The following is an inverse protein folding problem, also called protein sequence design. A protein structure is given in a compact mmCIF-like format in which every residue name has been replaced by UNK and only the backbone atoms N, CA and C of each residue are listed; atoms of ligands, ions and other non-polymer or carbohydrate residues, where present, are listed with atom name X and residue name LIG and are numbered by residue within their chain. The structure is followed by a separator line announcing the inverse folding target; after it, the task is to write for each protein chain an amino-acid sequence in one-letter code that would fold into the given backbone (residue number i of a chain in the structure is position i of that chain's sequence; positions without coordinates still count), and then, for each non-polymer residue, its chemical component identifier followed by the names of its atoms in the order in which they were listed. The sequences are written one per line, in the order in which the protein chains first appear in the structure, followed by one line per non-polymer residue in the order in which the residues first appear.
data_IF_333214351662
#
_entry.id   IF_333214351662
#
_cell.length_a   1.000
_cell.length_b   1.000
_cell.length_c   1.000
_cell.angle_alpha   90.00
_cell.angle_beta   90.00
_cell.angle_gamma   90.00
#
_symmetry.space_group_name_H-M   'P 1'
#
loop_
_entity.id
_entity.type
_entity.pdbx_description
1 polymer ?
#
# COMPACT_ATOMS: atom_id res chain seq x y z
N UNK A 1 21.23 -0.73 -12.62
CA UNK A 1 20.48 -0.46 -13.64
C UNK A 1 20.15 1.03 -14.25
N UNK A 2 20.24 1.35 -15.31
CA UNK A 2 19.91 2.98 -15.32
C UNK A 2 18.28 3.08 -15.50
N UNK A 3 17.69 3.78 -15.39
CA UNK A 3 15.90 3.66 -14.86
C UNK A 3 16.10 4.19 -16.32
N UNK A 4 15.36 3.52 -18.04
CA UNK A 4 14.94 4.14 -18.84
C UNK A 4 13.52 4.39 -18.90
N UNK A 5 12.91 5.74 -18.80
CA UNK A 5 11.72 5.97 -19.07
C UNK A 5 10.85 6.00 -20.81
N UNK A 6 10.48 5.59 -20.66
CA UNK A 6 9.26 5.16 -22.04
C UNK A 6 7.88 6.27 -22.29
N UNK A 7 7.50 6.84 -22.83
CA UNK A 7 6.31 7.25 -23.21
C UNK A 7 5.50 6.53 -23.84
N UNK A 8 4.49 6.63 -23.38
CA UNK A 8 3.37 5.61 -23.47
C UNK A 8 1.60 6.37 -24.14
N UNK A 9 1.45 6.31 -24.86
CA UNK A 9 0.29 6.41 -25.59
C UNK A 9 -0.86 5.51 -25.64
N UNK A 10 -2.57 5.93 -25.60
CA UNK A 10 -3.63 5.17 -26.26
C UNK A 10 -4.10 6.03 -26.82
N UNK A 11 -4.41 5.33 -28.11
CA UNK A 11 -5.75 5.62 -29.18
C UNK A 11 -4.96 7.38 -29.83
N UNK A 12 -3.72 7.02 -29.65
CA UNK A 12 -3.33 8.96 -29.99
C UNK A 12 -2.70 9.75 -28.84
N UNK A 13 -3.48 9.37 -27.87
CA UNK A 13 -3.41 10.42 -26.46
C UNK A 13 -2.04 10.19 -25.74
N UNK A 14 -1.29 10.85 -25.52
CA UNK A 14 -0.29 10.54 -24.80
C UNK A 14 -0.64 10.22 -23.29
N UNK A 15 -0.32 9.00 -22.52
CA UNK A 15 -0.87 8.91 -21.33
C UNK A 15 0.17 9.13 -20.17
N UNK A 16 1.38 9.46 -20.68
CA UNK A 16 2.55 9.48 -19.78
C UNK A 16 3.81 9.00 -20.13
N UNK A 17 5.34 9.24 -19.26
CA UNK A 17 6.32 8.43 -19.10
C UNK A 17 6.46 7.74 -18.25
N UNK A 18 6.67 6.50 -18.34
CA UNK A 18 6.76 5.75 -17.26
C UNK A 18 8.12 4.70 -17.13
N UNK A 19 8.45 4.44 -16.86
CA UNK A 19 9.71 3.70 -15.68
C UNK A 19 9.43 2.21 -16.34
N UNK A 20 10.68 2.14 -17.34
CA UNK A 20 10.54 0.76 -18.06
C UNK A 20 10.53 -0.64 -17.49
N UNK A 21 10.96 -0.43 -16.40
CA UNK A 21 10.87 -1.48 -15.30
C UNK A 21 9.77 -2.09 -15.05
N UNK A 22 8.83 -1.38 -14.34
CA UNK A 22 7.37 -0.87 -14.06
C UNK A 22 6.78 -1.28 -14.59
N UNK A 23 6.51 -1.42 -16.50
CA UNK A 23 5.60 -1.65 -17.39
C UNK A 23 5.07 -2.67 -17.27
N UNK A 24 5.35 -4.16 -16.82
CA UNK A 24 4.50 -5.19 -16.57
C UNK A 24 3.76 -5.31 -15.33
N UNK A 25 4.55 -4.57 -14.17
CA UNK A 25 3.39 -4.11 -13.13
C UNK A 25 2.15 -3.30 -13.84
N UNK A 26 2.43 -2.30 -14.24
CA UNK A 26 1.43 -1.08 -14.77
C UNK A 26 0.09 -1.85 -15.83
N UNK A 27 0.41 -2.67 -16.81
CA UNK A 27 -0.26 -3.32 -17.56
C UNK A 27 -1.26 -5.11 -16.72
N UNK A 28 -0.23 -5.32 -15.61
CA UNK A 28 -1.01 -6.10 -14.74
C UNK A 28 -2.06 -5.21 -13.62
N UNK A 29 -1.70 -4.56 -13.41
CA UNK A 29 -2.64 -3.72 -12.81
C UNK A 29 -3.98 -2.54 -13.27
N UNK A 30 -3.68 -2.82 -14.62
CA UNK A 30 -5.10 -2.79 -15.47
C UNK A 30 -4.56 -0.87 -15.62
N UNK A 31 -3.74 -0.75 -15.58
CA UNK A 31 -3.47 0.84 -15.60
C UNK A 31 -2.94 1.58 -16.98
N UNK A 32 -2.00 0.45 -17.50
CA UNK A 32 -2.14 0.03 -19.04
C UNK A 32 -2.39 -0.85 -19.73
N UNK A 33 -3.15 -0.60 -20.58
CA UNK A 33 -3.69 -2.19 -21.86
C UNK A 33 -2.36 -2.61 -22.54
N UNK A 34 -2.66 -3.88 -22.36
CA UNK A 34 -1.53 -4.26 -23.51
C UNK A 34 -1.16 -3.94 -25.24
N UNK A 35 -2.49 -3.55 -25.95
CA UNK A 35 -2.44 -2.60 -26.74
C UNK A 35 -2.44 -0.99 -26.23
N UNK A 36 -1.93 -0.62 -25.80
CA UNK A 36 -1.41 0.77 -25.40
C UNK A 36 0.00 0.66 -26.03
N UNK A 37 0.96 1.60 -26.55
CA UNK A 37 1.57 2.19 -27.63
C UNK A 37 2.99 2.38 -26.98
N UNK A 38 4.06 2.31 -27.11
CA UNK A 38 4.85 2.93 -26.36
C UNK A 38 6.27 3.52 -27.34
N UNK A 39 6.81 4.29 -27.03
CA UNK A 39 7.53 4.88 -28.34
C UNK A 39 8.59 3.99 -28.26
N UNK A 40 9.15 3.99 -29.14
CA UNK A 40 10.78 2.95 -29.25
C UNK A 40 12.07 3.98 -29.93
N UNK A 41 12.92 4.61 -28.96
CA UNK A 41 13.45 5.15 -29.65
C UNK A 41 14.57 4.97 -30.13
N UNK A 42 14.74 3.55 -30.47
CA UNK A 42 15.51 3.09 -31.27
C UNK A 42 15.37 2.59 -32.50
N UNK A 43 14.08 2.40 -32.95
CA UNK A 43 13.32 2.51 -34.10
C UNK A 43 12.74 3.90 -34.73
N UNK A 44 12.44 4.78 -33.87
CA UNK A 44 11.54 6.50 -33.85
C UNK A 44 10.30 5.48 -34.16
N UNK A 45 9.55 4.38 -33.60
CA UNK A 45 8.24 3.97 -34.22
C UNK A 45 7.52 3.72 -33.07
N UNK A 46 5.95 4.03 -32.72
CA UNK A 46 5.29 3.35 -31.70
C UNK A 46 4.58 2.45 -31.73
N UNK A 47 5.14 1.05 -30.57
CA UNK A 47 4.85 -0.05 -30.68
C UNK A 47 4.18 -0.57 -29.60
N UNK A 48 3.31 -1.54 -29.58
CA UNK A 48 2.48 -2.19 -28.80
C UNK A 48 2.95 -2.60 -27.56
N UNK A 49 2.38 -2.17 -26.42
CA UNK A 49 3.07 -2.93 -25.16
C UNK A 49 2.88 -4.44 -24.89
N UNK A 50 2.00 -5.24 -25.84
CA UNK A 50 2.22 -6.31 -26.01
C UNK A 50 4.03 -6.90 -26.63
N UNK A 51 4.17 -6.40 -27.37
CA UNK A 51 6.02 -6.37 -28.71
C UNK A 51 6.73 -6.12 -27.22
N UNK A 52 6.56 -5.18 -25.88
CA UNK A 52 7.58 -4.96 -24.98
C UNK A 52 7.66 -6.14 -24.06
N UNK A 53 6.78 -7.26 -23.97
CA UNK A 53 6.65 -8.14 -22.78
C UNK A 53 7.49 -9.34 -23.64
N UNK A 54 7.43 -9.60 -24.95
CA UNK A 54 8.36 -10.52 -25.67
C UNK A 54 9.75 -9.63 -25.32
N UNK A 55 9.81 -9.05 -25.85
CA UNK A 55 11.52 -8.58 -25.78
C UNK A 55 12.39 -8.30 -24.39
N UNK A 56 11.51 -8.39 -23.62
CA UNK A 56 11.93 -8.17 -22.13
C UNK A 56 10.43 -9.68 -21.13
N UNK A 57 10.85 -10.71 -21.44
CA UNK A 57 10.32 -11.77 -20.18
C UNK A 57 10.33 -11.54 -18.89
N UNK A 58 9.44 -11.55 -18.37
CA UNK A 58 9.76 -11.02 -16.95
C UNK A 58 10.02 -11.78 -16.03
N UNK A 59 11.53 -11.31 -15.38
CA UNK A 59 12.51 -12.47 -15.05
C UNK A 59 11.55 -13.27 -13.84
N UNK A 60 10.31 -12.79 -13.23
CA UNK A 60 9.16 -13.62 -12.47
C UNK A 60 8.92 -14.86 -12.47
N UNK A 61 9.79 -15.36 -13.56
CA UNK A 61 9.66 -17.09 -13.37
C UNK A 61 10.43 -17.92 -12.57
N UNK A 62 10.48 -17.76 -11.49
CA UNK A 62 11.31 -18.51 -10.37
C UNK A 62 10.13 -19.47 -10.11
N UNK A 63 10.03 -20.42 -10.41
CA UNK A 63 8.98 -21.42 -9.77
C UNK A 63 10.09 -21.92 -8.81
N UNK A 64 9.00 -22.16 -7.66
CA UNK A 64 9.95 -22.88 -6.52
C UNK A 64 9.74 -24.15 -6.64
N UNK A 65 10.82 -25.24 -7.38
CA UNK A 65 11.02 -26.28 -7.66
C UNK A 65 11.02 -26.64 -5.92
N UNK A 66 9.64 -27.40 -5.02
CA UNK A 66 9.50 -28.02 -3.89
C UNK A 66 9.43 -29.25 -4.05
N UNK A 67 11.03 -29.82 -3.81
CA UNK A 67 11.10 -31.28 -3.81
C UNK A 67 11.19 -31.90 -2.36
N UNK A 68 10.13 -32.68 -2.27
CA UNK A 68 9.71 -33.75 -1.39
C UNK A 68 10.95 -34.50 -0.65
N UNK A 69 10.65 -34.99 0.82
CA UNK A 69 11.89 -36.04 1.11
C UNK A 69 10.89 -36.61 1.85
N UNK A 70 10.61 -37.58 1.01
CA UNK A 70 10.47 -39.16 1.88
C UNK A 70 11.45 -39.78 3.32
N UNK A 71 10.90 -40.27 4.09
CA UNK A 71 11.49 -41.46 5.09
C UNK A 71 12.49 -41.84 5.20
N UNK A 72 13.00 -41.62 6.66
CA UNK A 72 13.73 -42.67 7.09
C UNK A 72 13.51 -42.89 8.45
N UNK A 73 12.96 -43.43 8.49
CA UNK A 73 13.60 -44.89 10.69
C UNK A 73 13.93 -45.58 9.29
N UNK A 74 14.97 -46.45 10.30
CA UNK A 74 14.91 -47.34 11.57
C UNK A 74 16.42 -47.28 12.44
N UNK A 75 16.23 -47.91 13.15
CA UNK A 75 16.72 -48.96 14.19
C UNK A 75 17.86 -48.95 15.27
N UNK A 76 17.62 -48.85 16.50
CA UNK A 76 18.25 -50.33 17.87
C UNK A 76 20.06 -49.98 18.10
N UNK A 77 20.38 -50.36 19.28
CA UNK A 77 20.66 -50.89 20.13
C UNK A 77 20.99 -50.17 21.51
N UNK A 78 21.09 -50.85 22.70
CA UNK A 78 21.56 -52.33 23.09
C UNK A 78 23.03 -52.24 23.73
N UNK A 79 22.87 -51.80 25.20
CA UNK A 79 24.30 -52.63 26.00
C UNK A 79 23.98 -52.01 27.44
N UNK A 80 23.34 -52.45 28.49
CA UNK A 80 23.94 -54.34 29.53
C UNK A 80 25.35 -53.56 29.97
N UNK A 81 25.47 -53.85 31.09
CA UNK A 81 26.66 -53.65 31.66
C UNK A 81 26.81 -53.30 33.10
N UNK A 82 26.13 -54.36 34.25
CA UNK A 82 26.45 -54.21 35.48
C UNK A 82 27.92 -53.96 35.96
N UNK A 83 27.33 -53.02 37.64
CA UNK A 83 27.92 -53.96 38.85
C UNK A 83 27.76 -53.47 40.02
N UNK A 84 27.23 -54.21 41.00
CA UNK A 84 27.87 -54.52 42.02
C UNK A 84 27.98 -52.84 43.14
N UNK A 85 26.65 -53.48 44.35
CA UNK A 85 26.64 -53.78 45.82
C UNK A 85 27.05 -52.54 46.74
N UNK A 86 26.10 -52.01 47.33
CA UNK A 86 26.42 -51.53 49.04
C UNK A 86 24.85 -51.86 49.60
N UNK A 87 24.87 -52.93 50.24
CA UNK A 87 23.86 -53.35 51.46
C UNK A 87 24.17 -52.42 52.65
N UNK A 88 23.28 -51.84 53.35
CA UNK A 88 23.52 -51.27 54.34
C UNK A 88 22.47 -50.37 54.64
N UNK A 89 21.60 -51.23 55.88
CA UNK A 89 20.72 -51.36 57.19
C UNK A 89 21.08 -49.32 57.55
N UNK A 90 19.56 -49.29 57.47
CA UNK A 90 19.17 -48.99 58.95
C UNK A 90 18.02 -47.74 58.98
N UNK A 91 17.44 -48.45 59.93
CA UNK A 91 16.12 -46.98 60.53
C UNK A 91 15.22 -46.72 60.01
N UNK A 92 14.31 -46.83 60.19
CA UNK A 92 13.01 -46.45 60.52
C UNK A 92 13.23 -45.11 61.70
N UNK A 93 13.94 -43.89 61.27
CA UNK A 93 13.51 -42.91 61.97
C UNK A 93 11.87 -42.26 61.98
N UNK A 94 10.92 -42.11 62.44
CA UNK A 94 10.53 -41.30 62.87
C UNK A 94 10.12 -39.75 61.60
N UNK A 95 9.48 -39.93 61.15
CA UNK A 95 9.47 -38.76 59.92
C UNK A 95 9.57 -37.07 60.47
N UNK A 96 10.48 -36.66 60.54
CA UNK A 96 10.21 -35.01 60.55
C UNK A 96 9.81 -34.60 59.44
N UNK A 97 8.64 -34.40 59.23
CA UNK A 97 7.47 -33.91 58.10
C UNK A 97 7.45 -32.31 57.22
N UNK A 98 8.32 -31.54 58.77
CA UNK A 98 8.46 -30.27 58.87
C UNK A 98 9.32 -29.53 57.66
N UNK A 99 10.36 -30.39 57.19
CA UNK A 99 11.48 -30.01 56.32
C UNK A 99 11.09 -30.14 54.94
N UNK A 100 10.14 -30.83 54.75
CA UNK A 100 9.69 -31.08 53.31
C UNK A 100 8.66 -29.89 52.89
N UNK A 101 7.81 -29.95 54.05
CA UNK A 101 7.10 -28.91 54.11
C UNK A 101 7.24 -27.50 54.08
N UNK A 102 8.49 -27.29 54.32
CA UNK A 102 9.36 -26.14 53.86
C UNK A 102 9.58 -25.88 52.42
N UNK A 103 9.97 -27.01 51.98
CA UNK A 103 10.43 -27.33 50.56
C UNK A 103 9.90 -26.67 49.76
N UNK A 104 8.41 -27.26 49.96
CA UNK A 104 7.36 -27.30 49.47
C UNK A 104 6.64 -25.61 48.99
N UNK A 105 6.64 -25.08 49.96
CA UNK A 105 6.29 -23.74 50.34
C UNK A 105 7.66 -22.47 49.30
N UNK A 106 8.86 -23.48 49.79
CA UNK A 106 9.85 -21.91 48.89
C UNK A 106 9.62 -22.81 47.24
N UNK A 107 8.84 -23.75 47.03
CA UNK A 107 8.46 -24.51 45.39
C UNK A 107 7.39 -23.37 45.19
N UNK A 108 6.30 -23.75 45.73
CA UNK A 108 4.85 -22.50 45.50
C UNK A 108 5.53 -21.39 45.27
N UNK A 109 6.15 -20.93 46.43
CA UNK A 109 6.72 -19.03 45.89
C UNK A 109 7.23 -19.14 44.58
N UNK A 110 8.31 -20.01 44.03
CA UNK A 110 9.58 -19.83 43.12
C UNK A 110 8.63 -19.81 42.04
N UNK A 111 7.64 -21.14 42.07
CA UNK A 111 6.91 -21.11 40.91
C UNK A 111 5.31 -19.79 41.13
N UNK A 112 5.39 -19.40 41.94
CA UNK A 112 4.47 -18.09 41.87
C UNK A 112 4.87 -16.94 41.23
N UNK A 113 6.71 -17.01 41.68
CA UNK A 113 7.68 -15.64 41.00
C UNK A 113 7.39 -16.12 39.74
N UNK A 114 8.29 -16.88 39.67
CA UNK A 114 8.37 -17.39 37.59
C UNK A 114 7.29 -17.19 37.19
N UNK A 115 5.69 -17.39 37.42
CA UNK A 115 4.64 -17.01 36.53
C UNK A 115 4.35 -15.70 36.66
N UNK A 116 4.54 -15.29 37.81
CA UNK A 116 4.34 -13.28 37.48
C UNK A 116 5.22 -12.78 36.99
N UNK A 117 6.28 -13.09 37.09
CA UNK A 117 7.39 -12.89 35.79
C UNK A 117 6.82 -12.92 34.27
N UNK A 118 6.49 -13.81 34.33
CA UNK A 118 6.31 -14.39 32.98
C UNK A 118 5.34 -13.59 32.35
N UNK A 119 3.88 -13.13 33.11
CA UNK A 119 2.94 -12.20 32.99
C UNK A 119 3.30 -10.85 32.73
N UNK A 120 4.32 -10.49 33.54
CA UNK A 120 4.71 -8.96 32.83
C UNK A 120 5.66 -9.03 31.91
N UNK A 121 6.49 -10.08 31.70
CA UNK A 121 6.88 -9.72 30.13
C UNK A 121 6.21 -9.72 29.46
N UNK A 122 4.75 -10.72 29.05
CA UNK A 122 3.79 -10.25 28.26
C UNK A 122 3.46 -8.95 28.23
N UNK A 123 2.84 -8.16 29.20
CA UNK A 123 2.65 -6.96 29.46
C UNK A 123 3.09 -5.94 29.35
N UNK A 124 4.61 -5.87 29.09
CA UNK A 124 5.63 -4.82 28.87
C UNK A 124 6.07 -5.13 27.06
N UNK A 125 5.79 -6.38 26.34
CA UNK A 125 5.75 -6.86 25.20
C UNK A 125 4.77 -6.18 24.56
N UNK A 126 3.70 -6.19 25.16
CA UNK A 126 2.43 -5.27 24.64
C UNK A 126 2.24 -4.11 24.79
N UNK A 127 2.75 -3.65 25.95
CA UNK A 127 2.76 -2.28 26.25
C UNK A 127 4.34 -1.68 24.91
N UNK A 128 5.28 -2.31 24.57
CA UNK A 128 6.09 -1.82 23.88
C UNK A 128 5.50 -1.61 22.74
N UNK A 129 4.64 -2.90 21.95
CA UNK A 129 4.55 -2.61 20.71
C UNK A 129 3.45 -1.81 20.50
N UNK A 130 2.58 -1.71 21.66
CA UNK A 130 1.72 -0.41 21.51
C UNK A 130 2.46 1.35 21.47
N UNK A 131 3.26 1.25 22.47
CA UNK A 131 4.43 2.43 22.34
C UNK A 131 5.21 2.33 20.61
N UNK A 132 5.38 1.41 20.06
CA UNK A 132 6.27 1.57 18.81
C UNK A 132 4.70 2.15 17.73
N UNK A 133 3.32 1.18 17.61
CA UNK A 133 2.57 1.61 16.51
C UNK A 133 1.94 3.31 17.05
N UNK A 134 2.13 4.00 18.30
CA UNK A 134 2.07 4.94 18.60
C UNK A 134 3.06 6.21 18.25
N UNK A 135 4.18 5.74 18.06
CA UNK A 135 5.41 6.69 17.67
C UNK A 135 4.73 6.15 15.86
N UNK A 136 4.93 5.61 15.70
CA UNK A 136 4.72 5.38 13.86
C UNK A 136 3.51 6.11 13.32
N UNK A 137 2.75 6.31 14.23
CA UNK A 137 1.50 6.75 13.76
C UNK A 137 1.39 8.34 13.93
N UNK A 138 2.59 8.79 15.11
CA UNK A 138 2.93 10.12 15.59
C UNK A 138 3.75 10.71 14.49
N UNK A 139 5.08 10.21 13.67
CA UNK A 139 5.69 10.22 12.68
C UNK A 139 4.88 10.41 11.29
N UNK A 140 4.14 9.88 11.18
CA UNK A 140 2.90 9.93 10.03
C UNK A 140 2.23 11.24 10.07
N UNK A 141 1.78 11.57 11.08
CA UNK A 141 0.73 12.37 11.42
C UNK A 141 1.60 13.86 11.30
N UNK A 142 2.91 13.81 11.82
CA UNK A 142 3.72 15.13 11.80
C UNK A 142 3.72 15.22 10.07
N UNK A 143 4.47 14.16 8.96
CA UNK A 143 4.76 14.46 7.96
C UNK A 143 3.26 14.61 7.19
N UNK A 144 1.86 14.25 7.51
CA UNK A 144 0.75 14.42 6.77
C UNK A 144 0.81 16.15 6.97
N UNK A 145 0.93 16.64 8.31
CA UNK A 145 0.85 18.45 8.57
C UNK A 145 2.07 18.95 7.99
N UNK A 146 3.43 18.71 7.59
CA UNK A 146 4.04 19.03 7.42
C UNK A 146 3.90 19.12 5.94
N UNK A 147 3.35 18.38 4.89
CA UNK A 147 3.14 18.46 3.83
C UNK A 147 1.61 19.25 3.41
N UNK A 148 0.98 19.39 4.36
CA UNK A 148 -0.54 19.75 4.54
C UNK A 148 -0.05 21.70 4.71
N UNK A 149 1.06 21.49 5.33
CA UNK A 149 1.11 22.96 5.57
C UNK A 149 2.37 23.54 4.74
N UNK A 150 2.30 22.63 2.98
CA UNK A 150 3.22 23.27 2.26
C UNK A 150 2.44 24.17 1.99
N UNK A 151 2.84 25.60 1.17
CA UNK A 151 2.71 26.30 0.33
C UNK A 151 3.09 25.72 -0.76
N UNK A 152 1.54 25.74 -1.90
CA UNK A 152 1.58 25.32 -3.12
C UNK A 152 1.25 27.51 -4.13
N UNK A 153 2.89 27.23 -4.63
CA UNK A 153 2.94 28.98 -5.10
C UNK A 153 1.38 29.00 -6.27
N UNK A 154 1.16 30.32 -6.48
CA UNK A 154 0.31 30.52 -7.28
C UNK A 154 1.00 30.21 -9.29
N UNK A 155 -0.66 29.66 -9.41
CA UNK A 155 -0.37 29.13 -10.66
C UNK A 155 0.18 27.63 -10.69
N UNK A 156 0.27 26.99 -9.63
CA UNK A 156 0.52 25.69 -9.53
C UNK A 156 -0.56 25.10 -9.04
N UNK A 157 -0.63 23.29 -8.89
CA UNK A 157 -1.34 22.71 -8.00
C UNK A 157 -0.39 21.73 -7.39
N UNK A 158 -0.21 21.68 -6.18
CA UNK A 158 0.50 20.13 -5.95
C UNK A 158 -0.48 19.41 -5.17
N UNK A 159 -0.29 18.35 -5.42
CA UNK A 159 -1.18 16.90 -4.57
C UNK A 159 0.25 16.38 -4.34
N UNK A 160 -0.47 14.92 -3.49
CA UNK A 160 0.21 13.88 -2.49
C UNK A 160 -0.94 12.96 -2.38
N UNK A 161 -0.63 11.79 -3.31
CA UNK A 161 -1.70 10.37 -3.08
C UNK A 161 -1.03 9.77 -1.88
N UNK A 162 -1.66 9.20 -0.75
CA UNK A 162 -1.61 8.13 0.07
C UNK A 162 -2.32 7.27 0.39
N UNK A 163 -2.21 6.10 0.90
CA UNK A 163 -2.79 4.94 0.83
C UNK A 163 -2.49 4.61 2.46
N UNK A 164 -3.58 3.51 3.05
CA UNK A 164 -2.77 2.78 4.45
C UNK A 164 -2.70 1.36 3.82
N UNK A 165 -1.45 1.13 4.07
CA UNK A 165 -0.85 -0.72 3.77
C UNK A 165 -1.58 -1.45 4.91
N UNK A 166 -1.70 -0.58 6.31
CA UNK A 166 -1.95 -1.51 7.18
C UNK A 166 -2.82 -0.15 8.48
N UNK A 167 -3.48 -0.60 9.48
CA UNK A 167 -4.40 -0.01 10.17
C UNK A 167 -3.38 0.84 11.11
N UNK A 168 -3.15 2.08 11.00
CA UNK A 168 -2.61 3.10 11.66
C UNK A 168 -0.73 3.71 10.24
N UNK A 169 -0.71 3.04 9.59
CA UNK A 169 0.32 3.86 8.81
C UNK A 169 0.08 3.84 7.34
N UNK A 170 0.96 5.09 7.18
CA UNK A 170 0.18 5.89 5.39
C UNK A 170 1.59 5.51 4.73
N UNK A 171 1.51 5.23 3.61
CA UNK A 171 2.59 5.05 2.61
C UNK A 171 2.08 5.63 1.36
N UNK A 172 2.65 6.38 0.39
CA UNK A 172 2.47 7.20 -0.25
C UNK A 172 2.32 6.36 -2.34
N UNK A 173 1.72 6.67 -2.92
CA UNK A 173 1.31 5.98 -4.25
C UNK A 173 2.31 6.38 -5.22
N UNK A 174 3.56 6.00 -5.79
CA UNK A 174 4.03 6.41 -6.90
C UNK A 174 3.67 5.69 -8.19
N UNK A 175 3.92 6.62 -9.39
CA UNK A 175 3.37 6.20 -10.53
C UNK A 175 2.22 6.11 -10.66
N UNK A 176 1.39 6.73 -10.19
CA UNK A 176 -0.26 7.60 -10.30
C UNK A 176 -0.49 8.11 -11.59
N UNK A 177 -1.30 8.11 -12.62
CA UNK A 177 -1.23 8.95 -13.50
C UNK A 177 -2.80 10.03 -12.79
N UNK A 178 -1.99 11.16 -12.83
CA UNK A 178 -2.97 12.34 -12.56
C UNK A 178 -3.32 13.52 -13.51
N UNK A 179 -4.84 13.46 -14.09
CA UNK A 179 -4.75 14.16 -15.19
C UNK A 179 -5.57 15.58 -14.70
N UNK A 180 -5.66 16.72 -15.00
CA UNK A 180 -6.63 18.06 -14.91
C UNK A 180 -7.80 18.60 -15.85
N UNK A 181 -8.47 18.70 -15.72
CA UNK A 181 -9.77 18.76 -16.61
C UNK A 181 -10.44 19.97 -16.00
N UNK A 182 -11.29 20.56 -16.76
CA UNK A 182 -12.05 21.37 -16.40
C UNK A 182 -13.71 20.74 -15.59
N UNK A 183 -13.75 21.50 -14.91
CA UNK A 183 -15.12 20.89 -14.18
C UNK A 183 -16.62 20.48 -14.76
N UNK A 184 -16.72 21.39 -15.54
CA UNK A 184 -17.92 21.18 -16.30
C UNK A 184 -18.04 19.85 -17.13
N UNK A 185 -16.85 19.29 -17.97
CA UNK A 185 -16.58 18.42 -18.44
C UNK A 185 -16.99 16.93 -17.58
N UNK A 186 -16.40 17.26 -16.20
CA UNK A 186 -16.21 16.09 -15.15
C UNK A 186 -17.73 15.94 -14.66
N UNK A 187 -18.76 16.58 -14.42
CA UNK A 187 -19.80 16.62 -13.59
C UNK A 187 -20.87 15.79 -14.55
N UNK A 188 -20.51 16.55 -16.34
CA UNK A 188 -21.34 16.20 -17.36
C UNK A 188 -20.74 14.57 -17.56
N UNK A 189 -19.68 14.09 -17.84
CA UNK A 189 -19.43 12.59 -17.71
C UNK A 189 -19.87 11.73 -16.62
N UNK A 190 -19.95 12.24 -15.04
CA UNK A 190 -20.34 11.73 -13.88
C UNK A 190 -22.12 11.80 -14.46
N UNK A 191 -22.67 12.79 -14.22
CA UNK A 191 -24.28 12.81 -14.77
C UNK A 191 -24.53 11.67 -15.45
N UNK A 192 -23.87 11.35 -16.78
CA UNK A 192 -23.80 10.92 -18.22
C UNK A 192 -23.54 9.23 -17.60
N UNK A 193 -22.73 8.74 -16.43
CA UNK A 193 -22.38 7.66 -15.85
C UNK A 193 -23.49 7.24 -14.83
N UNK A 194 -23.64 8.06 -14.05
CA UNK A 194 -24.75 7.91 -13.01
C UNK A 194 -25.97 7.57 -13.17
N UNK A 195 -26.57 7.61 -14.71
CA UNK A 195 -28.22 7.55 -15.24
C UNK A 195 -27.91 6.04 -15.59
N UNK A 196 -26.75 5.13 -15.66
CA UNK A 196 -26.75 3.79 -15.67
C UNK A 196 -26.47 3.17 -14.41
N UNK A 197 -27.28 3.15 -13.34
CA UNK A 197 -27.25 2.66 -12.00
C UNK A 197 -27.12 1.05 -12.15
N UNK A 198 -27.09 0.29 -13.29
CA UNK A 198 -26.54 -0.83 -13.48
C UNK A 198 -24.61 -1.23 -13.56
N UNK A 199 -23.98 -0.10 -13.30
CA UNK A 199 -22.65 -0.05 -13.32
C UNK A 199 -22.12 -0.58 -12.37
N UNK A 200 -20.74 -1.95 -12.05
CA UNK A 200 -20.34 -1.40 -10.80
C UNK A 200 -19.46 -0.70 -10.71
N UNK A 201 -18.35 -0.34 -9.94
CA UNK A 201 -17.38 0.79 -9.75
C UNK A 201 -16.69 0.53 -11.25
N UNK A 202 -15.51 -0.79 -10.98
CA UNK A 202 -14.70 -0.52 -11.92
C UNK A 202 -15.60 -0.15 -13.42
N UNK A 203 -16.30 -0.57 -14.02
CA UNK A 203 -17.46 -0.87 -15.28
C UNK A 203 -17.71 0.79 -15.26
N UNK A 204 -17.97 1.41 -14.56
CA UNK A 204 -18.18 2.91 -13.89
C UNK A 204 -17.27 3.91 -14.20
N UNK A 205 -16.19 3.57 -13.63
CA UNK A 205 -14.39 4.51 -13.81
C UNK A 205 -13.80 3.96 -15.00
N UNK A 206 -14.39 2.88 -15.87
CA UNK A 206 -13.79 3.20 -17.04
C UNK A 206 -14.61 4.08 -18.17
N UNK A 207 -16.22 3.94 -17.84
CA UNK A 207 -17.13 4.59 -19.01
C UNK A 207 -17.09 5.91 -18.43
N UNK A 208 -16.56 6.49 -17.40
CA UNK A 208 -16.16 8.03 -17.08
C UNK A 208 -15.15 8.14 -17.50
N UNK A 209 -13.81 7.15 -17.80
CA UNK A 209 -12.87 7.69 -18.71
C UNK A 209 -12.94 7.78 -20.20
N UNK A 210 -13.46 6.94 -20.75
CA UNK A 210 -13.81 7.21 -22.18
C UNK A 210 -14.92 8.27 -22.21
N UNK A 211 -15.26 9.09 -21.67
CA UNK A 211 -16.24 9.77 -21.80
C UNK A 211 -15.37 11.13 -21.81
N UNK A 212 -14.77 11.03 -20.85
CA UNK A 212 -13.80 12.36 -20.52
C UNK A 212 -12.81 12.52 -21.61
N UNK A 213 -13.20 13.96 -21.84
CA UNK A 213 -12.22 14.42 -22.95
C UNK A 213 -10.58 14.80 -22.64
N UNK A 214 -9.50 14.58 -24.02
CA UNK A 214 -8.36 14.79 -23.16
C UNK A 214 -7.97 15.81 -22.26
N UNK A 215 -6.95 15.57 -20.95
CA UNK A 215 -6.94 16.22 -19.88
C UNK A 215 -5.77 17.49 -21.05
N UNK A 216 -6.25 18.18 -19.73
CA UNK A 216 -6.02 19.99 -19.99
C UNK A 216 -4.19 19.93 -19.59
N UNK A 217 -4.12 18.91 -18.53
CA UNK A 217 -2.24 18.86 -18.42
C UNK A 217 -2.66 17.51 -17.91
N UNK A 218 -1.44 16.50 -17.86
CA UNK A 218 -1.07 14.64 -17.17
C UNK A 218 0.09 15.01 -17.22
N UNK A 219 0.53 14.26 -15.64
CA UNK A 219 1.42 14.03 -15.06
C UNK A 219 1.09 12.80 -14.01
N UNK A 220 2.38 12.24 -13.82
CA UNK A 220 2.86 10.91 -12.96
C UNK A 220 3.21 11.47 -11.74
N UNK A 221 2.48 10.70 -10.29
CA UNK A 221 3.11 11.67 -9.11
C UNK A 221 4.67 10.98 -9.08
N UNK A 222 5.21 11.40 -8.39
CA UNK A 222 6.78 10.81 -8.49
C UNK A 222 6.73 10.02 -7.07
N UNK A 223 8.32 9.65 -6.77
CA UNK A 223 8.69 9.15 -5.59
C UNK A 223 8.22 8.71 -4.38
N UNK A 224 7.74 10.07 -3.98
CA UNK A 224 7.02 10.16 -2.65
C UNK A 224 5.77 10.53 -3.28
N UNK A 225 4.93 10.38 -4.10
CA UNK A 225 3.57 10.07 -4.64
C UNK A 225 3.25 12.00 -4.92
N UNK A 226 3.87 12.72 -4.62
CA UNK A 226 3.65 14.11 -5.19
C UNK A 226 3.16 14.24 -6.64
N UNK A 227 2.45 15.20 -6.64
CA UNK A 227 1.75 15.66 -8.03
C UNK A 227 2.16 17.34 -8.26
N UNK A 228 2.99 17.69 -8.91
CA UNK A 228 3.03 19.12 -9.45
C UNK A 228 2.77 19.09 -10.77
N UNK A 229 1.39 20.17 -11.01
CA UNK A 229 1.34 20.61 -12.12
C UNK A 229 0.61 22.15 -12.48
N UNK A 230 0.82 22.48 -13.93
CA UNK A 230 0.44 24.04 -13.98
C UNK A 230 -0.85 24.38 -14.19
N UNK A 231 -1.33 25.37 -13.47
CA UNK A 231 -2.91 26.14 -13.82
C UNK A 231 -2.45 27.17 -14.89
N UNK A 232 -3.63 26.52 -15.97
CA UNK A 232 -3.51 27.40 -17.10
C UNK A 232 -3.94 28.92 -16.87
N UNK A 233 -5.08 28.60 -16.61
CA UNK A 233 -5.79 30.06 -16.26
C UNK A 233 -6.38 29.88 -15.19
N UNK A 234 -7.02 30.56 -14.39
CA UNK A 234 -7.50 31.34 -12.78
C UNK A 234 -9.28 30.40 -13.18
N UNK A 235 -10.11 29.38 -12.78
CA UNK A 235 -11.10 28.59 -12.95
C UNK A 235 -11.59 27.89 -12.49
N UNK A 236 -12.49 26.87 -12.31
CA UNK A 236 -12.98 25.52 -11.91
C UNK A 236 -12.31 24.74 -12.72
N UNK A 237 -11.54 23.75 -11.62
CA UNK A 237 -11.13 22.42 -12.16
C UNK A 237 -11.35 21.16 -11.25
N UNK A 238 -10.86 19.84 -11.55
CA UNK A 238 -10.78 18.88 -11.04
C UNK A 238 -9.64 17.97 -11.39
N UNK A 239 -9.23 17.73 -10.55
CA UNK A 239 -7.88 16.35 -10.36
C UNK A 239 -8.83 15.28 -10.66
N UNK A 240 -8.31 14.62 -11.51
CA UNK A 240 -8.73 12.93 -11.90
C UNK A 240 -7.27 12.31 -11.64
N UNK A 241 -7.61 11.38 -10.32
CA UNK A 241 -6.65 10.24 -10.35
C UNK A 241 -7.32 8.78 -9.77
N UNK A 242 -6.54 7.68 -10.96
CA UNK A 242 -6.51 6.61 -10.40
C UNK A 242 -5.16 5.99 -10.08
N UNK A 243 -5.60 5.30 -9.20
CA UNK A 243 -4.34 4.12 -8.51
C UNK A 243 -5.23 2.91 -8.51
N UNK A 244 -4.10 1.82 -7.80
CA UNK A 244 -4.38 0.62 -7.92
C UNK A 244 -2.96 -0.06 -6.26
N UNK A 245 -4.04 -0.60 -5.65
CA UNK A 245 -3.17 -1.47 -4.20
C UNK A 245 -3.47 -2.40 -4.40
N UNK A 246 -2.30 -3.15 -4.17
CA UNK A 246 -2.18 -4.62 -4.28
C UNK A 246 -2.24 -5.00 -2.87
N UNK A 247 -3.27 -5.87 -2.59
CA UNK A 247 -4.13 -6.65 -1.49
C UNK A 247 -3.93 -8.51 -1.55
N UNK A 248 -4.05 -9.24 -0.65
CA UNK A 248 -3.49 -10.76 -0.52
C UNK A 248 -4.32 -11.40 -2.08
N UNK A 249 -5.74 -10.53 -2.06
CA UNK A 249 -6.64 -11.61 -3.06
C UNK A 249 -6.63 -10.72 -4.88
N UNK A 250 -5.59 -9.61 -4.99
CA UNK A 250 -6.02 -9.14 -5.87
C UNK A 250 -5.74 -7.91 -6.04
N UNK A 251 -6.46 -6.86 -6.24
CA UNK A 251 -5.90 -5.44 -6.42
C UNK A 251 -7.02 -4.41 -5.89
N UNK A 252 -6.93 -3.50 -5.05
CA UNK A 252 -8.33 -2.53 -5.03
C UNK A 252 -7.81 -1.45 -5.77
N UNK A 253 -9.02 -1.28 -6.66
CA UNK A 253 -8.61 0.22 -7.43
C UNK A 253 -9.16 1.10 -6.95
N UNK A 254 -8.66 2.37 -6.73
CA UNK A 254 -9.15 4.01 -6.36
C UNK A 254 -9.62 5.09 -7.55
N UNK A 255 -10.14 5.92 -7.57
CA UNK A 255 -10.73 6.89 -8.37
C UNK A 255 -11.02 8.29 -7.53
N UNK A 256 -10.35 9.24 -7.76
CA UNK A 256 -10.22 10.46 -6.97
C UNK A 256 -10.44 11.64 -8.29
N UNK A 257 -11.74 11.99 -7.84
CA UNK A 257 -12.37 13.16 -8.78
C UNK A 257 -12.55 14.89 -7.51
N UNK A 258 -11.31 15.13 -7.33
CA UNK A 258 -11.34 16.44 -6.59
C UNK A 258 -11.32 18.01 -7.57
N UNK A 259 -12.39 18.42 -6.80
CA UNK A 259 -13.07 19.64 -7.13
C UNK A 259 -12.41 20.96 -6.43
N UNK A 260 -11.95 22.01 -7.36
CA UNK A 260 -11.14 23.18 -6.60
C UNK A 260 -11.26 24.16 -7.77
N UNK A 261 -11.28 25.41 -7.51
CA UNK A 261 -10.72 26.86 -8.17
C UNK A 261 -9.66 27.22 -7.82
N UNK A 262 -8.47 26.90 -9.32
CA UNK A 262 -7.73 27.82 -9.34
C UNK A 262 -7.40 29.28 -9.48
N UNK A 263 -6.56 30.29 -8.98
CA UNK A 263 -6.56 31.37 -8.66
C UNK A 263 -4.84 31.92 -8.55
N UNK A 264 -5.20 33.03 -8.59
CA UNK A 264 -3.65 33.89 -8.58
C UNK A 264 -3.18 33.55 -7.56
N UNK A 265 -3.71 32.94 -6.38
CA UNK A 265 -3.00 33.18 -5.05
C UNK A 265 -2.83 31.79 -4.60
N UNK A 266 -1.67 31.67 -3.51
CA UNK A 266 -1.18 30.42 -3.46
C UNK A 266 -1.96 29.45 -2.51
N UNK A 267 -1.97 27.97 -2.76
CA UNK A 267 -3.23 27.29 -2.30
C UNK A 267 -2.32 26.03 -1.60
N UNK A 268 -2.98 25.32 -0.76
CA UNK A 268 -2.65 24.55 0.16
C UNK A 268 -2.08 22.96 -0.72
N UNK A 269 -1.72 22.18 -0.55
CA UNK A 269 -1.29 20.63 -1.48
C UNK A 269 -2.83 20.03 -0.92
N UNK A 270 -2.80 19.42 -2.13
CA UNK A 270 -4.45 18.46 -2.39
C UNK A 270 -3.92 17.06 -1.69
N UNK A 271 -4.45 16.54 -0.74
CA UNK A 271 -4.22 15.54 0.03
C UNK A 271 -5.28 13.80 -0.87
N UNK A 272 -4.89 13.40 -1.60
CA UNK A 272 -5.95 12.08 -2.22
C UNK A 272 -5.40 11.34 -1.07
N UNK A 273 -6.53 10.60 -0.46
CA UNK A 273 -6.04 9.46 0.37
C UNK A 273 -8.02 8.37 0.34
N UNK A 274 -7.77 7.10 0.91
CA UNK A 274 -8.64 6.54 0.81
C UNK A 274 -9.95 7.12 1.41
N UNK A 275 -10.07 7.47 2.04
CA UNK A 275 -11.46 8.75 2.93
C UNK A 275 -12.39 9.30 1.68
N UNK A 276 -11.27 10.05 0.66
CA UNK A 276 -11.21 10.55 -0.26
C UNK A 276 -11.75 10.11 -1.42
N UNK A 277 -11.32 8.34 -1.94
CA UNK A 277 -11.54 7.86 -2.86
C UNK A 277 -12.86 7.37 -3.65
N UNK A 278 -12.64 6.93 -4.50
CA UNK A 278 -14.22 6.43 -4.89
C UNK A 278 -13.31 4.90 -5.00
N UNK A 279 -14.26 3.94 -4.56
CA UNK A 279 -13.47 2.23 -4.71
C UNK A 279 -14.79 1.30 -4.56
N UNK A 280 -14.52 0.19 -4.92
CA UNK A 280 -15.83 -0.88 -4.84
C UNK A 280 -16.49 -1.09 -3.69
N UNK A 281 -15.58 -0.43 -2.04
CA UNK A 281 -16.55 -0.31 -0.60
C UNK A 281 -17.58 0.85 -0.90
N UNK A 282 -17.15 2.05 -1.64
CA UNK A 282 -17.49 3.62 -1.74
C UNK A 282 -18.18 3.94 -3.00
N UNK A 283 -18.78 3.46 -4.14
CA UNK A 283 -18.76 3.34 -5.67
C UNK A 283 -18.98 4.46 -6.21
N UNK A 284 -19.73 5.29 -4.89
CA UNK A 284 -20.74 6.34 -5.18
C UNK A 284 -19.71 7.63 -5.96
N UNK A 285 -20.20 7.42 -7.50
CA UNK A 285 -19.13 9.12 -8.11
C UNK A 285 -19.99 10.15 -7.27
N UNK A 286 -18.84 11.03 -6.83
CA UNK A 286 -19.51 12.32 -5.93
C UNK A 286 -17.76 12.92 -6.10
N UNK A 287 -18.04 14.39 -6.89
CA UNK A 287 -17.00 15.40 -6.79
C UNK A 287 -16.56 15.76 -5.10
N UNK A 288 -15.39 15.59 -4.50
CA UNK A 288 -15.05 15.88 -3.50
C UNK A 288 -14.22 17.27 -3.65
N UNK A 289 -15.07 18.24 -3.06
CA UNK A 289 -14.54 20.38 -2.72
C UNK A 289 -13.69 20.06 -2.20
N UNK A 290 -12.44 20.96 -2.61
CA UNK A 290 -11.29 21.29 -1.87
C UNK A 290 -11.43 22.67 -1.29
N UNK A 291 -11.66 22.80 -0.18
CA UNK A 291 -11.86 24.14 0.09
C UNK A 291 -10.41 24.44 0.26
N UNK A 292 -9.63 25.86 0.24
CA UNK A 292 -9.00 25.92 0.58
C UNK A 292 -9.01 26.92 1.57
N UNK A 293 -8.42 26.52 2.79
CA UNK A 293 -8.20 27.13 4.12
C UNK A 293 -7.08 28.80 4.26
N UNK A 294 -7.49 29.30 3.06
CA UNK A 294 -6.47 30.90 2.64
C UNK A 294 -7.34 31.95 2.91
N UNK A 295 -8.88 31.27 3.16
CA UNK A 295 -10.30 32.00 3.31
C UNK A 295 -10.60 33.14 4.66
N UNK A 296 -10.08 32.27 5.39
CA UNK A 296 -9.76 33.29 6.78
C UNK A 296 -8.68 34.31 6.85
#
# INVERSE_FOLDING_TARGET
MKKTQIHIARNGQLLGVYDSDKISDYVEMGTLKSTDHFFDEKSGAWKTLDQWQDAHPSASARQPASTAPQDSAPKSSSSEGHSRRSSRSHRSKKGNVLPWLITLVFLCIGAGLVAWVFTLSDEINVLREKNRQATETQRTLKLENQVLNEVTPAGKIRGIITYSPTAGQVAVMSGSTVGLYPRESVEQAISTVAADKSLGFSDASEKLKSILSSPISVTITDSNGRVDMVTPAPGDYVLVASAAKKTDTGYDKYLWLIGFTASDRPSRVVLLNEDNAISEAKPELTLTDFVDFATK
#
